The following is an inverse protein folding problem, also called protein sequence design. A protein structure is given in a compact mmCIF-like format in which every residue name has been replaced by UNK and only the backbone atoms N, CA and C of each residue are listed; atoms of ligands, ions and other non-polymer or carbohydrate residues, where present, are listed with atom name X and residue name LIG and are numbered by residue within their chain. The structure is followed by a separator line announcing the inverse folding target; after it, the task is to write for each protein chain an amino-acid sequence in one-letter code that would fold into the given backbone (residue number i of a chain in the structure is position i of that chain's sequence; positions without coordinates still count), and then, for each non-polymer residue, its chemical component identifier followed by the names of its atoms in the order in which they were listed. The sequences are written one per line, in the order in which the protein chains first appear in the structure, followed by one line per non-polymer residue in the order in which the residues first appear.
data_IF_774470107473
#
_entry.id   IF_774470107473
#
_cell.length_a   1.000
_cell.length_b   1.000
_cell.length_c   1.000
_cell.angle_alpha   90.00
_cell.angle_beta   90.00
_cell.angle_gamma   90.00
#
_symmetry.space_group_name_H-M   'P 1'
#
loop_
_entity.id
_entity.type
_entity.pdbx_description
1 polymer ?
#
# COMPACT_ATOMS: atom_id res chain seq x y z
N UNK A 1 -0.59 24.13 11.70
CA UNK A 1 -1.24 23.08 12.42
C UNK A 1 -0.32 23.16 14.19
N UNK A 2 -1.58 23.11 15.26
CA UNK A 2 -0.55 22.70 16.85
C UNK A 2 -1.36 21.80 16.89
N UNK A 3 0.18 20.90 17.48
CA UNK A 3 -0.19 19.92 18.18
C UNK A 3 -1.20 19.76 19.51
N UNK A 4 -1.79 18.32 19.64
CA UNK A 4 -2.69 18.88 20.76
C UNK A 4 -1.91 17.69 21.73
N UNK A 5 -2.02 18.25 23.25
CA UNK A 5 -1.79 17.41 23.97
C UNK A 5 -1.45 16.06 23.83
N UNK A 6 -2.87 15.35 23.20
CA UNK A 6 -3.29 14.33 23.19
C UNK A 6 -2.26 13.34 21.61
N UNK A 7 -2.37 14.31 20.90
CA UNK A 7 -1.35 14.09 19.39
C UNK A 7 0.19 13.83 20.06
N UNK A 8 0.67 14.97 20.85
CA UNK A 8 2.20 14.57 21.29
C UNK A 8 2.04 13.21 22.09
N UNK A 9 1.09 12.80 23.17
CA UNK A 9 1.40 11.52 23.53
C UNK A 9 1.06 10.43 23.03
N UNK A 10 0.44 10.53 21.71
CA UNK A 10 0.04 9.58 20.84
C UNK A 10 1.15 9.03 20.43
N UNK A 11 2.30 10.51 19.28
CA UNK A 11 3.24 10.42 18.73
C UNK A 11 4.91 10.37 19.08
N UNK A 12 4.98 10.78 20.58
CA UNK A 12 6.40 10.99 21.19
C UNK A 12 7.03 10.44 21.12
N UNK A 13 6.91 8.86 20.43
CA UNK A 13 7.87 7.95 20.35
C UNK A 13 8.47 8.45 18.88
N UNK A 14 7.57 8.71 18.02
CA UNK A 14 7.99 9.15 16.56
C UNK A 14 8.84 10.30 16.39
N UNK A 15 8.38 11.32 17.35
CA UNK A 15 9.01 12.64 17.26
C UNK A 15 10.02 12.55 17.94
N UNK A 16 9.99 11.93 18.84
CA UNK A 16 11.93 11.99 19.27
C UNK A 16 12.86 11.29 18.28
N UNK A 17 12.57 10.77 17.21
CA UNK A 17 13.97 10.23 16.24
C UNK A 17 13.90 11.79 15.54
N UNK A 18 15.14 12.04 15.68
CA UNK A 18 15.40 13.09 14.60
C UNK A 18 15.43 13.20 13.41
N UNK A 19 15.20 12.06 12.69
CA UNK A 19 15.07 12.10 11.33
C UNK A 19 13.36 12.40 10.63
N UNK A 20 12.50 11.97 11.83
CA UNK A 20 11.10 12.87 11.86
C UNK A 20 10.36 14.17 12.59
N UNK A 21 10.95 14.15 13.67
CA UNK A 21 10.40 15.07 14.89
C UNK A 21 9.08 15.86 15.10
N UNK A 22 8.75 17.03 14.76
CA UNK A 22 7.52 17.71 15.27
C UNK A 22 7.22 17.74 13.66
N UNK A 23 8.07 18.28 12.63
CA UNK A 23 7.75 18.60 11.53
C UNK A 23 7.75 17.75 10.35
N UNK A 24 8.49 16.52 10.52
CA UNK A 24 7.62 15.31 9.68
C UNK A 24 6.60 14.96 10.59
N UNK A 25 6.39 14.70 11.76
CA UNK A 25 4.94 14.42 12.39
C UNK A 25 3.68 15.29 11.96
N UNK A 26 4.07 16.29 11.70
CA UNK A 26 3.31 17.16 10.63
C UNK A 26 2.63 16.75 9.48
N UNK A 27 3.87 16.74 8.60
CA UNK A 27 3.76 16.32 7.55
C UNK A 27 2.73 14.05 7.53
N UNK A 28 3.15 13.74 7.84
CA UNK A 28 2.48 12.24 8.18
C UNK A 28 1.17 12.94 8.52
N UNK A 29 0.51 13.44 9.50
CA UNK A 29 -0.55 13.96 9.91
C UNK A 29 -1.26 14.96 8.41
N UNK A 30 -0.52 15.82 7.90
CA UNK A 30 -0.93 16.39 6.15
C UNK A 30 -1.48 15.65 5.63
N UNK A 31 -0.65 14.28 5.16
CA UNK A 31 -0.80 13.53 4.18
C UNK A 31 -1.70 12.57 3.88
N UNK A 32 -2.13 12.15 2.76
CA UNK A 32 -3.51 11.01 2.58
C UNK A 32 -2.83 10.04 2.03
N UNK A 33 -3.41 8.84 2.19
CA UNK A 33 -3.20 7.47 1.60
C UNK A 33 -4.38 6.67 0.88
N UNK A 34 -4.34 6.28 -0.10
CA UNK A 34 -5.45 5.25 -0.55
C UNK A 34 -4.83 3.75 -0.76
N UNK A 35 -5.72 2.77 0.34
CA UNK A 35 -4.92 1.25 0.08
C UNK A 35 -6.38 1.17 -0.86
N UNK A 36 -5.28 0.03 -2.11
CA UNK A 36 -6.38 -0.61 -3.03
C UNK A 36 -6.12 -2.31 -2.52
N UNK A 37 -7.30 -3.03 -1.63
CA UNK A 37 -7.38 -4.22 -1.33
C UNK A 37 -7.46 -3.97 0.27
N UNK A 38 -8.22 -4.35 1.09
CA UNK A 38 -8.18 -5.02 2.60
C UNK A 38 -7.73 -6.09 3.02
N UNK A 39 -6.15 -6.79 2.05
CA UNK A 39 -6.53 -8.47 2.25
C UNK A 39 -5.34 -7.95 3.31
N UNK A 40 -4.55 -9.59 2.78
CA UNK A 40 -3.68 -9.45 3.72
C UNK A 40 -1.97 -8.79 3.48
N UNK A 41 -1.76 -8.12 2.51
CA UNK A 41 -0.74 -6.87 2.68
C UNK A 41 -2.08 -5.91 3.01
N UNK A 42 -3.21 -5.55 2.80
CA UNK A 42 -3.71 -4.38 3.44
C UNK A 42 -3.64 -4.28 4.74
N UNK A 43 -3.91 -5.40 4.96
CA UNK A 43 -4.67 -5.47 6.83
C UNK A 43 -3.05 -4.62 7.74
N UNK A 44 -1.82 -5.19 7.63
CA UNK A 44 -1.62 -4.72 8.17
C UNK A 44 -0.62 -3.46 7.60
N UNK A 45 -0.71 -3.13 6.85
CA UNK A 45 -0.56 -1.22 5.71
C UNK A 45 -1.44 -0.58 6.65
N UNK A 46 -2.82 -0.54 6.73
CA UNK A 46 -3.72 0.24 7.38
C UNK A 46 -3.51 0.26 8.93
N UNK A 47 -2.88 -0.78 9.43
CA UNK A 47 -2.83 -0.74 10.98
C UNK A 47 -1.58 0.16 11.16
N UNK A 48 -0.58 0.20 10.64
CA UNK A 48 0.58 0.75 10.82
C UNK A 48 0.28 2.16 10.53
N UNK A 49 -0.15 2.84 9.24
CA UNK A 49 -0.33 4.09 8.95
C UNK A 49 -1.02 4.78 9.90
N UNK A 50 -2.49 3.71 10.27
CA UNK A 50 -3.61 4.40 11.33
C UNK A 50 -2.60 4.80 12.55
N UNK A 51 -2.01 3.83 13.00
CA UNK A 51 -1.36 4.47 14.23
C UNK A 51 -0.38 5.33 14.47
N UNK A 52 0.55 5.36 13.41
CA UNK A 52 1.32 6.63 12.43
C UNK A 52 0.77 7.90 12.38
N UNK A 53 -0.20 8.27 12.37
CA UNK A 53 -1.37 9.25 12.42
C UNK A 53 -1.29 9.59 11.00
N UNK A 54 -1.05 8.61 9.66
CA UNK A 54 -1.50 9.39 8.30
C UNK A 54 -2.89 10.39 8.61
N UNK A 55 -2.98 11.69 8.34
CA UNK A 55 -4.21 12.69 8.67
C UNK A 55 -5.23 12.38 7.75
N UNK A 56 -5.14 11.18 6.45
CA UNK A 56 -6.61 11.03 6.15
C UNK A 56 -5.70 8.76 5.07
N UNK A 57 -6.90 8.32 5.79
CA UNK A 57 -6.62 6.94 5.13
C UNK A 57 -8.00 6.45 4.25
N UNK A 58 -7.69 6.18 3.04
CA UNK A 58 -8.92 5.96 2.07
C UNK A 58 -8.56 4.01 1.90
N UNK A 59 -9.58 3.39 2.43
CA UNK A 59 -9.99 1.79 1.80
C UNK A 59 -10.65 1.44 0.72
N UNK A 60 -10.18 0.85 -0.50
CA UNK A 60 -10.99 0.49 -1.17
C UNK A 60 -11.01 -1.23 -1.70
N UNK A 61 -12.11 -1.99 -1.59
CA UNK A 61 -11.96 -3.43 -1.42
C UNK A 61 -13.91 -3.71 -1.93
N UNK A 62 -14.22 -4.20 -2.44
CA UNK A 62 -15.74 -5.07 -2.68
C UNK A 62 -16.11 -6.07 -1.95
N UNK A 63 -15.09 -6.74 -1.23
CA UNK A 63 -15.33 -8.40 -0.69
C UNK A 63 -15.81 -7.99 0.86
N UNK A 64 -16.52 -9.23 1.11
CA UNK A 64 -17.09 -9.54 2.08
C UNK A 64 -15.62 -10.73 2.71
N UNK A 65 -15.79 -10.37 4.47
CA UNK A 65 -14.79 -10.99 5.01
C UNK A 65 -15.19 -12.66 4.98
N UNK A 66 -14.00 -13.40 4.94
CA UNK A 66 -14.43 -15.22 4.77
C UNK A 66 -13.31 -15.92 6.00
N UNK A 67 -13.83 -16.97 6.21
CA UNK A 67 -13.07 -17.50 7.34
C UNK A 67 -12.25 -18.06 6.62
N UNK A 68 -11.60 -18.13 5.35
CA UNK A 68 -10.41 -18.86 4.84
C UNK A 68 -9.79 -17.36 4.65
N UNK A 69 -10.04 -16.22 4.84
CA UNK A 69 -8.88 -15.12 4.80
C UNK A 69 -8.30 -14.64 6.48
N UNK A 70 -9.39 -15.33 7.08
CA UNK A 70 -8.08 -14.53 8.85
C UNK A 70 -7.51 -15.03 9.38
N UNK A 71 -6.68 -15.63 8.55
CA UNK A 71 -4.95 -16.82 8.81
C UNK A 71 -4.04 -15.15 8.24
N UNK A 72 -4.21 -14.51 7.67
CA UNK A 72 -3.45 -13.37 7.12
C UNK A 72 -4.20 -12.47 7.12
N UNK A 73 -5.40 -11.87 7.08
CA UNK A 73 -6.15 -10.74 6.58
C UNK A 73 -6.35 -10.73 8.27
N UNK A 74 -5.22 -9.77 9.04
CA UNK A 74 -5.63 -10.22 10.44
C UNK A 74 -6.24 -8.93 11.26
N UNK A 75 -6.50 -7.52 10.63
CA UNK A 75 -7.19 -6.53 11.08
C UNK A 75 -8.93 -7.38 11.41
N UNK A 76 -9.14 -8.44 10.57
CA UNK A 76 -10.42 -9.30 10.87
C UNK A 76 -10.51 -10.48 11.80
N UNK A 77 -11.49 -10.75 12.40
CA UNK A 77 -12.19 -11.52 13.57
C UNK A 77 -13.50 -12.02 12.60
N UNK A 78 -13.19 -13.82 13.56
CA UNK A 78 -14.29 -14.40 13.24
C UNK A 78 -15.56 -13.73 12.96
N UNK A 79 -16.41 -12.43 14.59
CA UNK A 79 -17.41 -11.93 14.03
C UNK A 79 -18.01 -10.95 13.09
N UNK A 80 -16.48 -11.02 12.44
CA UNK A 80 -16.45 -9.80 10.99
C UNK A 80 -17.67 -10.91 9.64
N UNK A 81 -17.04 -12.07 9.38
CA UNK A 81 -17.04 -13.10 8.28
C UNK A 81 -18.86 -12.09 8.07
N UNK A 82 -19.17 -12.59 6.59
CA UNK A 82 -20.08 -12.22 5.52
C UNK A 82 -19.99 -10.33 6.05
N UNK A 83 -19.26 -9.90 6.64
CA UNK A 83 -19.77 -8.44 6.40
C UNK A 83 -18.47 -7.34 5.36
N UNK A 84 -18.63 -6.33 4.67
CA UNK A 84 -17.77 -5.83 4.08
C UNK A 84 -16.47 -5.77 4.27
N UNK A 85 -15.29 -5.89 4.07
CA UNK A 85 -13.90 -5.40 4.30
C UNK A 85 -13.60 -4.19 4.50
N UNK A 86 -14.02 -3.49 3.48
CA UNK A 86 -13.25 -1.86 3.85
C UNK A 86 -14.25 -1.18 4.59
N UNK A 87 -15.25 -1.64 5.05
CA UNK A 87 -16.16 -1.09 6.40
C UNK A 87 -15.61 -1.67 7.38
N UNK A 88 -15.69 -2.32 7.40
CA UNK A 88 -14.86 -3.36 9.13
C UNK A 88 -13.34 -3.08 9.17
N UNK A 89 -13.10 -3.11 8.14
CA UNK A 89 -11.77 -2.34 8.72
C UNK A 89 -11.50 -0.99 8.64
N UNK A 90 -12.30 0.10 8.08
CA UNK A 90 -12.00 1.42 8.77
C UNK A 90 -12.77 1.52 10.18
N UNK A 91 -13.79 1.03 10.39
CA UNK A 91 -14.37 0.98 11.84
C UNK A 91 -13.25 0.36 12.78
N UNK A 92 -12.59 -0.05 12.94
CA UNK A 92 -11.56 -0.82 13.49
C UNK A 92 -10.05 -0.02 13.71
N UNK A 93 -9.73 0.61 12.64
CA UNK A 93 -8.88 1.88 12.49
C UNK A 93 -8.93 2.94 13.33
N UNK A 94 -10.44 3.57 13.28
CA UNK A 94 -10.80 4.57 14.28
C UNK A 94 -10.88 4.20 15.51
N UNK A 95 -10.94 2.84 16.07
CA UNK A 95 -10.43 2.65 17.38
C UNK A 95 -8.84 2.40 17.62
N UNK A 96 -8.32 2.31 16.59
CA UNK A 96 -7.04 2.62 16.79
C UNK A 96 -6.47 3.85 16.64
N UNK A 97 -7.13 4.84 15.90
CA UNK A 97 -6.71 5.94 15.64
C UNK A 97 -7.67 7.30 15.26
N UNK A 98 -8.54 7.69 16.34
CA UNK A 98 -9.62 8.44 16.29
C UNK A 98 -9.58 9.58 15.89
N UNK A 99 -8.14 10.15 15.87
CA UNK A 99 -7.70 11.81 15.47
C UNK A 99 -7.61 11.92 13.80
N UNK A 100 -7.61 10.80 13.52
CA UNK A 100 -7.33 10.43 11.70
C UNK A 100 -9.03 10.64 10.92
N UNK A 101 -8.75 10.50 9.75
CA UNK A 101 -9.82 10.60 8.75
C UNK A 101 -9.85 9.42 8.01
N UNK A 102 -10.92 8.61 7.97
CA UNK A 102 -11.09 7.20 7.15
C UNK A 102 -12.47 7.23 6.05
N UNK A 103 -11.95 7.16 5.08
CA UNK A 103 -12.83 7.11 3.85
C UNK A 103 -13.05 5.19 3.69
N UNK A 104 -14.15 4.75 2.99
CA UNK A 104 -14.39 3.25 2.90
C UNK A 104 -15.16 3.54 1.64
N UNK A 105 -14.78 2.70 0.82
CA UNK A 105 -14.60 2.31 -0.75
C UNK A 105 -15.48 0.96 -1.30
N UNK A 106 -16.59 0.82 -0.41
CA UNK A 106 -17.16 -0.92 -1.01
C UNK A 106 -17.60 -1.33 -2.62
N UNK A 107 -16.36 -1.10 -3.42
CA UNK A 107 -16.53 -1.25 -4.25
C UNK A 107 -15.07 -1.53 -4.85
N UNK A 108 -15.21 -2.55 -6.24
CA UNK A 108 -14.27 -2.42 -7.01
C UNK A 108 -13.64 -1.42 -7.56
N UNK A 109 -12.26 -1.25 -7.66
CA UNK A 109 -11.72 -0.53 -8.14
C UNK A 109 -11.77 -0.25 -10.18
N UNK A 110 -11.94 0.07 -10.57
CA UNK A 110 -11.95 0.24 -12.20
C UNK A 110 -11.64 1.84 -13.02
N UNK A 111 -11.52 1.70 -14.20
CA UNK A 111 -11.11 2.72 -15.07
C UNK A 111 -11.89 4.03 -14.98
N UNK A 112 -13.11 3.61 -14.90
CA UNK A 112 -14.40 4.53 -14.79
C UNK A 112 -14.62 5.24 -13.51
N UNK A 113 -13.91 4.70 -12.30
CA UNK A 113 -13.74 5.66 -10.93
C UNK A 113 -12.78 5.34 -10.59
N UNK A 114 -11.51 4.89 -11.38
CA UNK A 114 -10.09 4.97 -9.87
C UNK A 114 -9.87 6.99 -9.89
N UNK A 115 -10.25 7.19 -10.98
CA UNK A 115 -9.80 9.18 -10.66
C UNK A 115 -10.86 9.38 -9.82
N UNK A 116 -12.11 9.63 -9.69
CA UNK A 116 -12.87 9.98 -8.46
C UNK A 116 -12.33 9.11 -7.12
N UNK A 117 -11.86 8.32 -6.54
CA UNK A 117 -12.01 7.61 -5.77
C UNK A 117 -10.17 8.15 -5.36
N UNK A 118 -9.26 7.97 -6.19
CA UNK A 118 -8.06 8.35 -6.23
C UNK A 118 -7.03 9.85 -6.15
N UNK A 119 -8.10 10.50 -6.54
CA UNK A 119 -7.53 12.15 -7.10
C UNK A 119 -7.41 12.71 -5.39
N UNK A 120 -8.21 12.81 -4.82
CA UNK A 120 -7.90 13.17 -3.23
C UNK A 120 -6.67 12.56 -2.39
N UNK A 121 -5.89 11.32 -3.20
CA UNK A 121 -4.91 11.18 -2.19
C UNK A 121 -3.53 11.20 -2.55
N UNK A 122 -2.59 11.64 -1.86
CA UNK A 122 -1.16 11.35 -2.36
C UNK A 122 -0.04 10.70 -3.01
N UNK A 123 -0.26 9.26 -1.98
CA UNK A 123 -0.06 8.44 -2.10
C UNK A 123 -1.00 6.78 -2.44
N UNK A 124 -0.99 5.99 -3.11
CA UNK A 124 -1.63 5.06 -3.74
C UNK A 124 -1.01 3.48 -2.99
N UNK A 125 -1.37 2.65 -2.60
CA UNK A 125 -0.64 1.99 -1.88
C UNK A 125 -1.55 0.73 -2.52
N UNK A 126 -0.52 -0.38 -3.52
CA UNK A 126 -1.60 -1.50 -4.33
C UNK A 126 -1.39 -2.69 -3.27
N UNK A 127 -2.11 -3.17 -2.68
CA UNK A 127 -2.52 -4.63 -1.68
C UNK A 127 -2.90 -5.51 -2.23
N UNK A 128 -3.65 -5.55 -3.54
CA UNK A 128 -4.37 -6.33 -4.63
C UNK A 128 -3.52 -7.37 -4.93
N UNK A 129 -4.32 -8.46 -4.78
CA UNK A 129 -3.94 -10.19 -5.69
C UNK A 129 -4.12 -10.08 -7.05
N UNK A 130 -4.17 -9.57 -7.87
CA UNK A 130 -4.33 -9.50 -9.16
C UNK A 130 -3.67 -8.35 -10.07
N UNK A 131 -3.37 -9.05 -11.42
CA UNK A 131 -2.76 -8.23 -12.30
C UNK A 131 -3.66 -7.12 -12.84
N UNK A 132 -4.83 -7.51 -13.04
CA UNK A 132 -5.66 -6.30 -13.95
C UNK A 132 -5.89 -4.81 -12.62
N UNK A 133 -6.08 -5.12 -11.55
CA UNK A 133 -5.60 -3.98 -10.34
C UNK A 133 -4.46 -3.60 -10.35
N UNK A 134 -3.38 -4.43 -10.29
CA UNK A 134 -1.96 -3.38 -10.54
C UNK A 134 -1.58 -2.87 -11.58
N UNK A 135 -1.95 -3.13 -12.60
CA UNK A 135 -2.07 -2.08 -13.95
C UNK A 135 -2.61 -1.53 -14.13
N UNK A 136 -4.13 -1.39 -13.38
CA UNK A 136 -5.00 -0.28 -13.67
C UNK A 136 -4.17 0.65 -12.93
N UNK A 137 -3.89 0.33 -11.41
CA UNK A 137 -3.23 1.64 -10.22
C UNK A 137 -2.27 1.80 -10.98
N UNK A 138 -1.36 1.38 -11.55
CA UNK A 138 0.26 1.50 -12.39
C UNK A 138 -0.44 2.74 -13.18
N UNK A 139 -0.58 2.63 -13.78
CA UNK A 139 -0.99 3.38 -15.37
C UNK A 139 -1.60 4.35 -14.88
N UNK A 140 -2.49 4.48 -13.85
CA UNK A 140 -3.44 5.72 -13.10
C UNK A 140 -2.54 6.41 -12.40
N UNK A 141 -1.93 6.04 -11.47
CA UNK A 141 -0.14 6.82 -11.28
C UNK A 141 0.39 6.94 -11.74
N UNK A 142 0.89 6.59 -12.61
CA UNK A 142 1.64 7.09 -13.69
C UNK A 142 1.23 8.52 -14.84
N UNK A 143 -0.28 8.46 -15.21
CA UNK A 143 -0.92 9.51 -15.75
C UNK A 143 -1.22 10.91 -14.94
N UNK A 144 -1.12 10.14 -13.60
CA UNK A 144 -1.63 11.31 -12.41
C UNK A 144 -0.59 11.86 -11.91
N UNK A 145 1.07 11.48 -12.21
CA UNK A 145 2.06 11.83 -11.59
C UNK A 145 2.14 10.83 -9.72
N UNK A 146 1.27 10.41 -9.35
CA UNK A 146 1.62 10.01 -8.13
C UNK A 146 2.57 8.99 -7.49
N UNK A 147 2.56 8.69 -6.18
CA UNK A 147 3.68 7.87 -5.61
C UNK A 147 2.49 6.67 -6.01
N UNK A 148 3.12 5.47 -6.33
CA UNK A 148 2.47 4.04 -5.99
C UNK A 148 3.11 3.54 -5.46
N UNK A 149 3.08 2.35 -4.10
CA UNK A 149 4.07 1.49 -3.73
C UNK A 149 3.44 0.16 -3.56
N UNK A 150 3.47 -0.55 -4.24
CA UNK A 150 2.71 -1.89 -4.45
C UNK A 150 3.32 -3.07 -3.79
N UNK A 151 2.66 -3.80 -3.58
CA UNK A 151 3.48 -5.28 -3.09
C UNK A 151 2.84 -6.33 -3.98
N UNK A 152 3.47 -7.53 -3.75
CA UNK A 152 2.69 -9.10 -3.86
C UNK A 152 3.67 -9.83 -2.79
N UNK A 153 2.89 -11.15 -3.01
CA UNK A 153 3.33 -12.38 -1.96
C UNK A 153 2.42 -13.64 -2.72
N UNK A 154 3.35 -14.38 -2.54
CA UNK A 154 2.88 -15.48 -3.40
C UNK A 154 3.87 -17.20 -2.90
N UNK A 155 3.36 -17.85 -1.89
CA UNK A 155 3.78 -19.40 -1.59
C UNK A 155 4.33 -18.66 -0.34
N UNK A 156 6.24 -18.70 -0.40
CA UNK A 156 7.03 -18.39 0.50
C UNK A 156 8.09 -16.93 0.36
N UNK A 157 7.57 -16.30 -1.23
CA UNK A 157 8.16 -15.02 -1.52
C UNK A 157 7.41 -14.01 -1.36
N UNK A 158 7.85 -12.66 -1.69
CA UNK A 158 7.20 -11.37 -1.47
C UNK A 158 8.35 -10.47 -2.09
N UNK A 159 7.55 -9.27 -3.03
CA UNK A 159 7.84 -8.02 -3.46
C UNK A 159 7.19 -6.78 -3.28
N UNK A 160 8.00 -5.94 -2.80
CA UNK A 160 7.80 -4.39 -3.12
C UNK A 160 8.46 -3.56 -3.83
N UNK A 161 7.92 -2.87 -4.43
CA UNK A 161 7.98 -1.64 -5.28
C UNK A 161 7.77 -0.28 -4.93
N UNK A 162 8.83 0.39 -5.08
CA UNK A 162 7.93 2.37 -5.18
C UNK A 162 8.18 2.50 -6.29
N UNK A 163 6.97 3.51 -7.28
CA UNK A 163 7.20 4.47 -7.92
C UNK A 163 7.15 5.69 -7.99
N UNK A 164 7.55 6.70 -7.61
CA UNK A 164 7.58 8.04 -7.78
C UNK A 164 7.46 8.41 -9.21
N UNK A 165 5.72 8.63 -9.57
CA UNK A 165 6.26 9.33 -10.95
C UNK A 165 6.31 10.65 -11.05
N UNK A 166 6.60 11.34 -10.31
CA UNK A 166 6.22 13.04 -10.31
C UNK A 166 8.07 12.96 -10.49
N UNK A 167 8.73 11.99 -10.66
CA UNK A 167 10.48 11.53 -11.25
C UNK A 167 10.48 11.44 -12.87
N UNK A 168 10.47 11.87 -13.71
CA UNK A 168 11.12 12.01 -14.91
C UNK A 168 11.78 10.00 -15.29
N UNK A 169 12.93 10.06 -14.60
CA UNK A 169 13.59 8.47 -13.99
C UNK A 169 13.04 7.55 -13.81
N UNK A 170 11.73 7.85 -13.07
CA UNK A 170 11.30 6.23 -12.42
C UNK A 170 10.63 5.31 -13.37
N UNK A 171 11.04 4.03 -13.42
CA UNK A 171 10.47 3.04 -14.26
C UNK A 171 8.99 2.70 -13.99
N UNK A 172 8.10 2.31 -14.87
CA UNK A 172 7.10 1.74 -13.99
C UNK A 172 6.78 0.18 -13.87
N UNK A 173 5.66 -0.17 -13.52
CA UNK A 173 5.28 -1.84 -13.35
C UNK A 173 5.13 -2.19 -14.54
N UNK A 174 5.10 -2.06 -15.96
CA UNK A 174 5.46 -2.60 -17.36
C UNK A 174 6.63 -2.20 -17.91
N UNK A 175 7.57 -1.84 -17.11
CA UNK A 175 9.04 -1.64 -17.17
C UNK A 175 9.67 -3.18 -16.91
N UNK A 176 8.66 -3.48 -16.29
CA UNK A 176 9.11 -4.93 -15.83
C UNK A 176 8.19 -5.98 -16.44
N UNK A 177 7.04 -5.90 -15.75
CA UNK A 177 6.07 -7.06 -16.60
C UNK A 177 5.53 -6.01 -17.60
N UNK A 178 5.81 -6.07 -18.75
CA UNK A 178 5.58 -5.80 -19.78
C UNK A 178 4.10 -5.80 -20.24
N UNK A 179 3.80 -6.85 -20.31
CA UNK A 179 2.55 -7.71 -20.34
C UNK A 179 1.43 -8.40 -19.52
N UNK A 180 0.26 -8.04 -19.46
CA UNK A 180 -0.46 -8.90 -18.41
C UNK A 180 -0.24 -10.44 -18.94
N UNK A 181 -0.40 -11.52 -17.77
CA UNK A 181 0.13 -12.48 -17.61
C UNK A 181 -1.38 -13.41 -18.49
N UNK A 182 -1.15 -14.12 -18.91
CA UNK A 182 -2.16 -14.79 -20.41
C UNK A 182 -3.43 -15.32 -19.42
N UNK A 183 -2.90 -16.02 -18.14
CA UNK A 183 -3.55 -16.00 -16.75
C UNK A 183 -3.52 -15.33 -15.75
N UNK A 184 -4.24 -14.12 -16.17
CA UNK A 184 -4.06 -13.07 -14.82
C UNK A 184 -4.36 -13.53 -13.33
N UNK A 185 -5.25 -14.54 -13.50
CA UNK A 185 -5.85 -14.88 -11.88
C UNK A 185 -4.89 -16.75 -11.06
N UNK A 186 -3.99 -16.66 -12.21
CA UNK A 186 -2.78 -18.10 -11.41
C UNK A 186 -2.15 -17.30 -10.40
N UNK A 187 -1.97 -16.01 -10.14
CA UNK A 187 -1.56 -15.61 -8.78
C UNK A 187 -2.29 -15.22 -7.88
N UNK A 188 -3.11 -15.72 -8.14
CA UNK A 188 -4.26 -15.63 -6.81
C UNK A 188 -3.41 -16.48 -5.96
N UNK A 189 -3.51 -15.98 -4.71
CA UNK A 189 -2.96 -16.79 -3.12
C UNK A 189 -3.87 -17.71 -3.03
N UNK A 190 -5.38 -17.60 -3.47
CA UNK A 190 -6.47 -18.25 -3.38
C UNK A 190 -5.89 -19.96 -3.80
N UNK A 191 -5.25 -19.58 -4.83
CA UNK A 191 -4.85 -21.13 -5.66
C UNK A 191 -3.32 -21.89 -5.71
N UNK A 192 -2.49 -20.47 -5.04
CA UNK A 192 -1.35 -20.74 -5.01
C UNK A 192 -0.79 -21.03 -3.49
N UNK A 193 -1.65 -21.09 -2.54
CA UNK A 193 -1.03 -20.80 -1.42
C UNK A 193 -0.47 -19.60 -0.96
N UNK A 194 -0.41 -19.40 0.45
CA UNK A 194 0.39 -18.04 1.00
C UNK A 194 1.06 -18.38 2.58
N UNK A 195 2.08 -17.99 2.24
CA UNK A 195 2.76 -18.34 4.37
C UNK A 195 2.14 -16.85 4.56
N UNK A 196 1.10 -17.00 6.28
CA UNK A 196 -0.13 -16.04 6.53
C UNK A 196 1.24 -14.64 6.86
N UNK A 197 2.73 -15.09 7.75
CA UNK A 197 3.54 -13.92 8.02
C UNK A 197 4.20 -12.67 6.71
N UNK A 198 4.40 -13.71 5.48
CA UNK A 198 4.44 -13.11 4.56
C UNK A 198 3.66 -11.50 4.11
N UNK A 199 2.15 -11.37 4.33
CA UNK A 199 1.55 -10.73 4.53
C UNK A 199 1.78 -9.25 5.27
N UNK A 200 2.02 -10.07 6.60
CA UNK A 200 2.69 -9.18 7.59
C UNK A 200 3.88 -8.10 7.17
N UNK A 201 4.91 -9.46 7.02
CA UNK A 201 6.44 -8.45 6.49
C UNK A 201 6.39 -7.67 5.35
N UNK A 202 5.58 -7.83 4.24
CA UNK A 202 5.15 -7.08 3.33
C UNK A 202 5.22 -6.01 3.34
N UNK A 203 3.19 -6.20 3.65
CA UNK A 203 2.68 -5.12 4.17
C UNK A 203 3.21 -3.92 4.91
N UNK A 204 3.90 -4.21 5.77
CA UNK A 204 5.12 -3.47 7.04
C UNK A 204 6.05 -2.52 6.39
N UNK A 205 6.73 -3.59 5.27
CA UNK A 205 7.82 -2.79 4.43
C UNK A 205 6.78 -1.68 3.92
N UNK A 206 5.98 -2.11 3.01
CA UNK A 206 5.07 -0.92 2.09
C UNK A 206 4.82 -0.33 3.04
N UNK A 207 4.20 -0.12 4.13
CA UNK A 207 3.78 1.38 5.07
C UNK A 207 5.27 1.61 5.32
N UNK A 208 6.28 1.57 5.40
CA UNK A 208 7.15 2.11 5.80
C UNK A 208 8.09 3.11 4.60
N UNK A 209 7.88 2.48 3.64
CA UNK A 209 8.32 3.31 1.69
C UNK A 209 7.01 4.16 1.72
N UNK A 210 5.88 4.27 2.55
CA UNK A 210 5.10 5.57 2.89
C UNK A 210 5.71 6.16 3.18
N UNK A 211 6.11 5.99 4.46
CA UNK A 211 6.74 7.09 5.24
C UNK A 211 7.88 7.88 4.92
N UNK A 212 8.83 6.71 3.80
CA UNK A 212 10.10 7.31 3.28
C UNK A 212 10.14 8.45 2.43
N UNK A 213 8.62 8.01 1.74
CA UNK A 213 8.62 8.70 0.52
C UNK A 213 7.89 10.08 0.72
N UNK A 214 6.83 10.14 1.98
CA UNK A 214 6.11 11.41 2.48
C UNK A 214 6.86 12.06 3.20
N UNK A 215 8.12 11.52 4.02
CA UNK A 215 9.07 12.69 4.63
C UNK A 215 10.40 12.39 4.05
N UNK A 216 10.69 12.15 3.10
CA UNK A 216 11.88 12.02 1.58
C UNK A 216 12.98 11.83 3.15
N UNK A 217 12.50 10.67 3.90
CA UNK A 217 14.16 10.57 4.53
C UNK A 217 14.55 8.78 4.22
N UNK A 218 15.92 8.55 4.31
CA UNK A 218 16.16 7.03 3.82
C UNK A 218 16.50 7.12 2.48
N UNK A 219 16.77 5.67 2.14
CA UNK A 219 16.66 5.07 0.62
C UNK A 219 15.65 4.51 0.35
N UNK A 220 14.98 5.10 -0.28
CA UNK A 220 13.85 4.92 -1.30
C UNK A 220 14.00 3.57 -2.28
N UNK A 221 13.20 2.68 -2.56
CA UNK A 221 12.81 1.46 -3.16
C UNK A 221 12.60 2.86 -4.56
N UNK A 222 12.26 3.48 -4.66
CA UNK A 222 11.92 3.95 -6.48
C UNK A 222 13.06 3.79 -7.59
N UNK A 223 12.69 2.73 -8.41
CA UNK A 223 13.86 2.58 -9.19
C UNK A 223 14.53 1.47 -8.86
N UNK A 224 13.74 0.62 -7.65
CA UNK A 224 13.92 -0.96 -7.45
C UNK A 224 13.41 -1.68 -7.13
N UNK A 225 13.32 -3.75 -7.13
CA UNK A 225 12.07 -4.09 -6.41
C UNK A 225 13.39 -4.58 -5.49
N UNK A 226 12.10 -4.69 -3.65
CA UNK A 226 12.58 -5.58 -2.94
C UNK A 226 12.19 -7.02 -3.24
N UNK A 227 12.90 -8.19 -3.27
CA UNK A 227 12.65 -9.42 -3.40
C UNK A 227 13.01 -9.91 -1.49
N UNK A 228 11.75 -10.88 -1.32
CA UNK A 228 11.65 -11.13 -0.25
C UNK A 228 11.75 -12.53 -0.30
N UNK A 229 12.29 -13.43 0.36
CA UNK A 229 12.58 -14.84 0.63
C UNK A 229 11.77 -15.22 2.23
N UNK A 230 10.89 -15.78 2.10
CA UNK A 230 10.40 -15.71 3.66
C UNK A 230 11.13 -16.82 4.24
N UNK A 231 11.43 -18.23 3.65
CA UNK A 231 12.09 -19.05 4.24
C UNK A 231 13.74 -19.09 4.58
N UNK A 232 14.42 -18.48 3.82
CA UNK A 232 15.70 -18.07 4.32
C UNK A 232 15.93 -16.68 4.87
N UNK A 233 14.84 -16.21 4.75
CA UNK A 233 14.43 -14.74 5.42
C UNK A 233 16.15 -13.71 4.88
N UNK A 234 15.93 -14.06 3.23
CA UNK A 234 16.90 -13.13 2.71
C UNK A 234 15.96 -11.96 2.04
N UNK A 235 16.71 -10.99 1.56
CA UNK A 235 16.25 -9.60 1.23
C UNK A 235 16.81 -8.84 -0.08
N UNK A 236 16.55 -8.80 -0.98
CA UNK A 236 17.39 -8.43 -2.20
C UNK A 236 17.25 -7.68 -2.99
N UNK A 237 17.58 -6.84 -3.18
CA UNK A 237 17.16 -5.16 -3.82
C UNK A 237 17.49 -5.37 -5.28
N UNK A 238 17.16 -5.12 -6.14
CA UNK A 238 17.61 -5.43 -7.61
C UNK A 238 17.32 -3.83 -8.15
N UNK A 239 18.08 -3.50 -9.08
CA UNK A 239 17.76 -2.65 -9.91
C UNK A 239 16.41 -3.11 -10.88
N UNK A 240 15.79 -1.52 -11.07
CA UNK A 240 14.67 -1.71 -12.14
C UNK A 240 15.03 -0.72 -12.58
N UNK A 241 14.79 -1.12 -13.77
CA UNK A 241 15.60 0.00 -15.25
C UNK A 241 14.60 0.44 -16.15
N UNK A 242 13.93 1.17 -16.97
CA UNK A 242 13.36 1.49 -17.92
C UNK A 242 13.60 1.07 -19.08
N UNK A 243 12.46 0.29 -19.29
CA UNK A 243 12.47 -0.18 -20.35
C UNK A 243 12.35 0.52 -22.28
N UNK A 244 13.07 0.15 -23.06
CA UNK A 244 12.77 1.60 -24.39
C UNK A 244 11.26 0.91 -24.64
N UNK A 245 11.22 1.42 -25.33
CA UNK A 245 9.77 1.19 -26.01
C UNK A 245 8.27 1.11 -25.08
N UNK A 246 8.96 1.32 -23.29
CA UNK A 246 7.47 1.03 -22.42
C UNK A 246 6.88 2.42 -22.65
N UNK A 247 5.40 2.30 -22.36
CA UNK A 247 4.25 3.13 -22.59
C UNK A 247 5.37 4.63 -21.59
N UNK A 248 5.73 4.22 -20.11
CA UNK A 248 6.44 5.13 -19.63
C UNK A 248 7.19 6.68 -19.94
N UNK A 249 7.42 5.98 -21.40
CA UNK A 249 8.34 6.77 -22.35
C UNK A 249 8.52 7.93 -22.77
N UNK A 250 6.84 7.32 -23.43
CA UNK A 250 6.29 8.30 -23.97
C UNK A 250 6.23 9.99 -23.49
N UNK A 251 6.08 10.97 -24.27
CA UNK A 251 6.38 11.98 -23.78
C UNK A 251 4.76 12.84 -23.87
N UNK A 252 4.26 12.51 -22.60
CA UNK A 252 2.74 13.75 -22.38
C UNK A 252 3.02 14.74 -22.04
#
# INVERSE_FOLDING_TARGET
MKFTREQINRYSRQIILKKIGIIGQKKILGSSVLIVGAGGLGSPIAIYLAAMGIGRIGIVDKDKVALSNLHRQIIFTTSDIKKNKSLIAVNKLKKINPGIRFESFQKKIMTKNINQIAKKYDVIVDGSDNFKTRFLVNDYCLKKKKILISGAISKFDGQVYTFNFSKKTTPCLRCFIPKMPDRPDIDNCEYEGVLSTLGGIIGTIQANEVIKEILKIGDSLCGYILIVDGLKLTFRKVKLNKRSGCYCNEKK
#
